data_IF_530901905243
#
_entry.id   IF_530901905243
#
_cell.length_a   1.000
_cell.length_b   1.000
_cell.length_c   1.000
_cell.angle_alpha   90.00
_cell.angle_beta   90.00
_cell.angle_gamma   90.00
#
_symmetry.space_group_name_H-M   'P 1'
#
loop_
_entity.id
_entity.type
_entity.pdbx_description
1 polymer ?
#
# COMPACT_ATOMS: atom_id res chain seq x y z
N UNK A 1 -17.99 -16.29 -32.28
CA UNK A 1 -17.26 -15.96 -31.19
C UNK A 1 -17.95 -15.72 -30.31
N UNK A 2 -18.63 -16.08 -28.98
CA UNK A 2 -19.25 -15.28 -27.74
C UNK A 2 -17.76 -15.26 -27.44
N UNK A 3 -17.82 -13.61 -27.01
CA UNK A 3 -16.67 -12.72 -25.89
C UNK A 3 -17.44 -13.69 -24.25
N UNK A 4 -16.34 -14.43 -23.52
CA UNK A 4 -16.54 -15.05 -22.60
C UNK A 4 -16.47 -13.98 -21.57
N UNK A 5 -17.26 -13.64 -20.27
CA UNK A 5 -16.79 -12.54 -19.46
C UNK A 5 -16.19 -12.79 -18.95
N UNK A 6 -15.25 -11.90 -18.79
CA UNK A 6 -13.74 -11.83 -17.89
C UNK A 6 -14.24 -11.06 -16.71
N UNK A 7 -14.27 -11.68 -15.41
CA UNK A 7 -14.29 -10.74 -14.33
C UNK A 7 -13.57 -10.16 -13.94
N UNK A 8 -12.07 -9.82 -14.31
CA UNK A 8 -11.36 -9.31 -13.88
C UNK A 8 -10.36 -8.83 -15.12
N UNK A 9 -10.07 -7.57 -15.37
CA UNK A 9 -9.18 -7.18 -16.90
C UNK A 9 -7.82 -6.48 -15.76
N UNK A 10 -7.21 -6.42 -16.66
CA UNK A 10 -5.63 -6.00 -16.17
C UNK A 10 -4.84 -5.00 -17.01
N UNK A 11 -5.06 -3.66 -16.37
CA UNK A 11 -4.85 -2.79 -17.24
C UNK A 11 -4.07 -1.84 -16.77
N UNK A 12 -2.90 -1.42 -17.75
CA UNK A 12 -1.52 -0.87 -16.92
C UNK A 12 -0.42 -1.23 -15.80
N UNK A 13 -0.93 -2.54 -15.65
CA UNK A 13 -0.43 -2.96 -14.69
C UNK A 13 -1.76 -3.12 -13.41
N UNK A 14 -2.48 -2.57 -13.58
CA UNK A 14 -3.82 -2.47 -12.44
C UNK A 14 -5.10 -3.72 -12.79
N UNK A 15 -5.76 -4.38 -11.73
CA UNK A 15 -6.19 -5.30 -11.63
C UNK A 15 -7.78 -4.69 -11.80
N UNK A 16 -8.90 -4.50 -12.86
CA UNK A 16 -10.02 -3.96 -12.92
C UNK A 16 -10.78 -4.80 -12.60
N UNK A 17 -11.71 -5.10 -11.31
CA UNK A 17 -13.03 -5.81 -11.06
C UNK A 17 -13.84 -5.37 -11.69
N UNK A 18 -14.45 -6.13 -12.16
CA UNK A 18 -15.69 -5.85 -13.03
C UNK A 18 -17.11 -5.12 -12.40
N UNK A 19 -17.01 -5.24 -10.79
CA UNK A 19 -17.76 -4.15 -9.86
C UNK A 19 -17.04 -2.95 -9.58
N UNK A 20 -15.46 -2.76 -9.85
CA UNK A 20 -14.90 -1.63 -9.24
C UNK A 20 -14.68 -1.79 -8.06
N UNK A 21 -14.56 -2.62 -7.42
CA UNK A 21 -14.65 -2.79 -5.90
C UNK A 21 -12.98 -2.95 -5.73
N UNK A 22 -12.33 -3.17 -6.31
CA UNK A 22 -10.71 -2.96 -6.39
C UNK A 22 -10.00 -4.00 -5.27
N UNK A 23 -11.33 -5.05 -5.03
CA UNK A 23 -10.14 -5.87 -3.91
C UNK A 23 -8.96 -6.65 -3.79
N UNK A 24 -8.93 -7.28 -5.58
CA UNK A 24 -7.82 -8.30 -6.06
C UNK A 24 -6.94 -7.42 -6.25
N UNK A 25 -6.99 -5.80 -6.79
CA UNK A 25 -5.85 -5.03 -6.80
C UNK A 25 -5.30 -4.68 -5.82
N UNK A 26 -5.90 -4.16 -4.78
CA UNK A 26 -5.53 -3.87 -2.84
C UNK A 26 -4.75 -4.49 -2.81
N UNK A 27 -5.16 -5.98 -2.59
CA UNK A 27 -4.59 -7.29 -2.45
C UNK A 27 -3.17 -7.61 -2.75
N UNK A 28 -2.87 -7.47 -3.85
CA UNK A 28 -1.49 -7.21 -4.35
C UNK A 28 -0.76 -5.84 -4.42
N UNK A 29 -1.68 -4.96 -3.79
CA UNK A 29 -0.58 -3.74 -3.38
C UNK A 29 -0.66 -4.34 -2.15
N UNK A 30 -1.17 -4.75 -1.25
CA UNK A 30 -0.52 -4.82 -0.16
C UNK A 30 0.30 -6.13 0.16
N UNK A 31 0.28 -7.03 -0.35
CA UNK A 31 1.35 -8.20 -1.05
C UNK A 31 2.86 -7.49 -1.18
N UNK A 32 2.99 -6.54 -2.46
CA UNK A 32 3.92 -6.24 -3.19
C UNK A 32 4.67 -5.20 -1.79
N UNK A 33 3.95 -4.32 -1.09
CA UNK A 33 4.11 -3.59 -0.02
C UNK A 33 5.07 -4.33 1.00
N UNK A 34 3.80 -5.05 1.61
CA UNK A 34 4.34 -6.19 2.54
C UNK A 34 5.40 -6.62 2.56
N UNK A 35 6.09 -7.45 0.87
CA UNK A 35 6.98 -8.01 0.95
C UNK A 35 8.29 -6.68 0.72
N UNK A 36 8.20 -6.05 0.25
CA UNK A 36 9.24 -4.87 0.28
C UNK A 36 9.87 -4.16 1.38
N UNK A 37 8.39 -4.08 2.65
CA UNK A 37 8.91 -4.03 4.14
C UNK A 37 9.13 -5.15 4.86
N UNK A 38 8.88 -6.10 4.29
CA UNK A 38 10.35 -7.63 5.07
C UNK A 38 11.44 -7.12 4.65
N UNK A 39 11.75 -6.82 3.29
CA UNK A 39 13.20 -6.78 2.85
C UNK A 39 13.67 -5.80 3.49
N UNK A 40 13.22 -4.59 3.91
CA UNK A 40 13.71 -3.43 4.42
C UNK A 40 13.80 -3.36 5.89
N UNK A 41 13.09 -4.00 6.81
CA UNK A 41 13.52 -4.77 8.17
C UNK A 41 14.95 -5.41 8.04
N UNK A 42 14.68 -6.20 6.80
CA UNK A 42 15.71 -7.19 6.94
C UNK A 42 17.31 -6.28 7.10
N UNK A 43 17.14 -5.31 6.29
CA UNK A 43 18.94 -4.25 5.95
C UNK A 43 18.32 -3.47 7.46
N UNK A 44 17.21 -3.09 8.17
CA UNK A 44 17.60 -2.12 9.14
C UNK A 44 18.07 -3.14 10.33
N UNK A 45 17.82 -4.43 10.39
CA UNK A 45 18.49 -5.47 11.21
C UNK A 45 19.89 -5.67 10.99
N UNK A 46 20.91 -5.09 10.14
CA UNK A 46 21.85 -5.41 9.83
C UNK A 46 22.97 -4.53 10.91
N UNK A 47 23.75 -5.14 11.52
CA UNK A 47 24.27 -4.37 12.50
C UNK A 47 25.27 -3.04 12.28
N UNK A 48 25.20 -3.08 10.53
CA UNK A 48 26.03 -1.86 10.25
C UNK A 48 24.54 -0.21 9.66
N UNK A 49 24.55 0.54 10.96
CA UNK A 49 24.16 1.55 10.56
C UNK A 49 23.59 2.37 9.97
N UNK A 50 22.12 1.70 9.44
CA UNK A 50 21.06 1.85 8.84
C UNK A 50 20.67 3.18 9.84
N UNK A 51 21.06 4.65 9.11
CA UNK A 51 20.44 5.40 10.12
C UNK A 51 18.90 5.88 9.82
N UNK A 52 18.24 6.16 10.64
CA UNK A 52 16.70 6.25 10.51
C UNK A 52 16.25 7.04 9.17
N UNK A 53 17.45 7.77 9.03
CA UNK A 53 17.29 8.66 7.73
C UNK A 53 17.08 8.09 6.45
N UNK A 54 17.77 6.96 6.52
CA UNK A 54 17.93 5.83 5.21
C UNK A 54 17.06 5.20 4.93
N UNK A 55 16.53 4.86 6.11
CA UNK A 55 15.17 3.94 6.00
C UNK A 55 14.13 4.49 5.30
N UNK A 56 14.14 5.89 6.07
CA UNK A 56 12.57 7.00 5.68
C UNK A 56 12.52 6.78 4.24
N UNK A 57 14.09 7.51 3.66
CA UNK A 57 14.64 8.17 2.14
C UNK A 57 14.13 6.65 1.40
N UNK A 58 14.59 5.29 1.73
CA UNK A 58 14.28 3.88 1.02
C UNK A 58 12.90 3.72 1.04
N UNK A 59 12.33 3.95 2.38
CA UNK A 59 11.13 3.80 2.02
C UNK A 59 9.92 4.70 1.19
N UNK A 60 10.09 6.04 1.19
CA UNK A 60 9.61 6.96 0.68
C UNK A 60 9.94 6.42 -1.21
N UNK A 61 11.36 6.10 -1.41
CA UNK A 61 11.64 6.11 -2.88
C UNK A 61 11.27 4.55 -3.70
N UNK A 62 10.97 3.39 -2.68
CA UNK A 62 10.76 2.55 -2.81
C UNK A 62 9.14 1.66 -2.13
N UNK A 63 8.73 2.28 -1.65
CA UNK A 63 7.53 1.26 -0.96
C UNK A 63 6.41 2.19 -1.50
N UNK A 64 6.74 3.78 -0.94
CA UNK A 64 5.63 4.50 -1.09
C UNK A 64 5.14 4.86 -2.60
N UNK A 65 5.22 4.48 -3.92
CA UNK A 65 5.36 4.79 -5.29
C UNK A 65 4.44 3.77 -5.61
N UNK A 66 4.83 2.19 -4.95
CA UNK A 66 3.51 1.70 -5.24
C UNK A 66 2.11 1.50 -4.88
N UNK A 67 1.95 2.81 -3.22
CA UNK A 67 0.66 2.21 -3.17
C UNK A 67 0.07 4.03 -3.57
N UNK A 68 1.24 4.74 -4.27
CA UNK A 68 0.48 6.09 -4.62
C UNK A 68 0.33 6.09 -5.96
N UNK A 69 0.61 5.39 -6.98
CA UNK A 69 0.39 4.65 -8.04
C UNK A 69 -1.35 4.31 -8.67
N UNK A 70 -2.04 3.88 -7.57
CA UNK A 70 -2.56 3.20 -6.89
C UNK A 70 -4.02 4.63 -6.69
N UNK A 71 -3.79 5.65 -6.21
CA UNK A 71 -4.57 6.64 -5.38
C UNK A 71 -5.66 6.70 -5.97
N UNK A 72 -5.45 7.22 -7.36
CA UNK A 72 -6.73 8.09 -8.68
C UNK A 72 -7.94 6.86 -7.92
N UNK A 73 -8.04 5.49 -8.32
CA UNK A 73 -8.04 4.11 -8.09
C UNK A 73 -8.74 4.01 -6.59
N UNK A 74 -8.35 4.51 -5.61
CA UNK A 74 -8.84 4.24 -4.12
C UNK A 74 -10.04 4.90 -4.20
N UNK A 75 -10.37 6.66 -4.67
CA UNK A 75 -11.59 7.02 -4.39
C UNK A 75 -13.30 6.09 -4.64
N UNK A 76 -12.81 4.93 -5.82
CA UNK A 76 -13.51 4.23 -6.21
C UNK A 76 -13.68 3.07 -5.44
N UNK A 77 -12.64 2.73 -4.66
CA UNK A 77 -12.84 1.39 -3.63
C UNK A 77 -13.78 1.37 -2.60
N UNK A 78 -14.10 0.33 -1.97
CA UNK A 78 -14.84 -0.33 -1.05
C UNK A 78 -14.09 0.20 0.19
N UNK A 79 -14.65 0.53 1.21
CA UNK A 79 -14.19 0.79 2.72
C UNK A 79 -13.56 -0.30 3.09
N UNK A 80 -13.86 -1.51 2.98
CA UNK A 80 -13.73 -2.60 3.75
C UNK A 80 -12.31 -2.71 3.23
N UNK A 81 -12.48 -2.59 1.83
CA UNK A 81 -10.87 -2.76 1.40
C UNK A 81 -9.58 -1.50 1.12
N UNK A 82 -10.15 -0.40 1.83
CA UNK A 82 -9.01 1.19 2.06
C UNK A 82 -8.91 0.68 3.65
N UNK A 83 -9.85 0.16 4.46
CA UNK A 83 -9.10 -0.37 5.64
C UNK A 83 -8.07 -1.55 5.91
N UNK A 84 -8.28 -2.60 4.96
CA UNK A 84 -6.91 -3.00 4.59
C UNK A 84 -5.64 -2.66 4.46
N UNK A 85 -5.70 -1.39 3.06
CA UNK A 85 -4.48 -1.23 2.42
C UNK A 85 -3.97 0.50 4.48
N UNK A 86 -5.31 1.30 4.81
CA UNK A 86 -4.82 1.80 5.79
C UNK A 86 -3.79 1.35 6.98
N UNK A 87 -4.35 -0.23 7.53
CA UNK A 87 -3.79 -0.97 8.41
C UNK A 87 -2.40 -1.46 7.63
N UNK A 88 -2.16 -1.66 6.54
CA UNK A 88 -0.33 -2.30 5.74
C UNK A 88 0.06 -0.51 5.59
N UNK A 89 -0.13 0.35 5.38
CA UNK A 89 0.13 1.73 5.56
C UNK A 89 0.82 1.83 6.58
N UNK A 90 0.05 2.28 7.78
CA UNK A 90 0.13 2.24 9.42
C UNK A 90 0.99 1.04 9.68
N UNK A 91 1.17 -0.18 9.62
CA UNK A 91 2.16 -1.23 10.16
C UNK A 91 3.55 -0.35 9.22
N UNK A 92 3.78 -0.30 8.08
CA UNK A 92 4.88 0.90 7.55
C UNK A 92 5.40 1.65 8.64
N UNK A 93 4.71 2.89 8.99
CA UNK A 93 4.61 4.21 9.49
C UNK A 93 5.22 3.94 10.71
N UNK A 94 4.75 3.08 11.56
CA UNK A 94 5.20 2.00 12.82
C UNK A 94 6.37 2.23 13.05
N UNK A 95 6.80 0.91 11.57
CA UNK A 95 7.86 0.86 11.79
C UNK A 95 9.23 1.45 11.22
N UNK A 96 9.06 2.53 10.76
CA UNK A 96 9.69 3.62 9.92
C UNK A 96 9.79 4.96 11.04
N UNK A 97 8.76 5.37 11.80
CA UNK A 97 8.92 6.13 12.97
C UNK A 97 8.97 5.70 14.32
N UNK A 98 8.72 4.37 14.19
CA UNK A 98 8.65 3.95 15.82
C UNK A 98 7.26 4.69 16.64
N UNK A 99 6.91 5.64 16.27
CA UNK A 99 5.64 5.83 16.76
C UNK A 99 4.31 5.12 16.79
N UNK A 100 3.05 5.50 18.07
CA UNK A 100 2.24 4.90 17.89
C UNK A 100 1.22 4.77 16.63
N UNK A 101 0.45 3.85 16.71
CA UNK A 101 -0.57 3.61 15.41
C UNK A 101 -1.52 4.17 15.52
N UNK A 102 -1.35 5.03 14.62
CA UNK A 102 -2.92 5.76 14.54
C UNK A 102 -3.57 5.71 13.10
N UNK A 103 -4.49 5.50 12.78
CA UNK A 103 -5.37 4.86 11.14
C UNK A 103 -5.14 6.13 10.47
N UNK A 104 -4.87 6.16 9.04
CA UNK A 104 -4.56 7.11 8.28
C UNK A 104 -5.92 7.73 7.59
N UNK A 105 -6.75 7.40 7.60
CA UNK A 105 -8.51 7.90 7.58
C UNK A 105 -8.38 9.20 8.65
N UNK A 106 -8.49 9.14 9.86
CA UNK A 106 -7.65 9.95 10.57
C UNK A 106 -7.49 11.39 10.88
N UNK A 107 -6.30 11.48 9.59
CA UNK A 107 -5.18 12.29 9.63
C UNK A 107 -5.97 13.10 8.44
N UNK A 108 -6.88 12.65 8.06
CA UNK A 108 -7.34 13.24 6.78
C UNK A 108 -8.43 14.14 7.15
N UNK A 109 -9.40 13.22 8.13
CA UNK A 109 -10.40 13.96 8.74
C UNK A 109 -10.08 15.76 9.75
N UNK A 110 -9.06 15.27 9.53
CA UNK A 110 -7.73 17.07 10.36
C UNK A 110 -7.43 17.91 9.80
N UNK A 111 -7.99 17.79 7.85
CA UNK A 111 -6.85 18.88 7.28
C UNK A 111 -8.22 19.55 6.52
N UNK A 112 -9.19 19.16 7.06
CA UNK A 112 -10.33 20.23 6.80
C UNK A 112 -10.80 21.24 7.87
#
# INVERSE_FOLDING_TARGET
MALLRTDCATYLGISLDFRLTWTKHIAKVVENATSRLSLLKKIAGVKWGSSQSVLTSTFTSYIRPVIDYSSELLVTASDSALSKLDIAQNKTLIFITGAASRPLSRRYATAD
#
